data_IF_720148091542
#
_entry.id   IF_720148091542
#
_cell.length_a   1.000
_cell.length_b   1.000
_cell.length_c   1.000
_cell.angle_alpha   90.00
_cell.angle_beta   90.00
_cell.angle_gamma   90.00
#
_symmetry.space_group_name_H-M   'P 1'
#
loop_
_entity.id
_entity.type
_entity.pdbx_description
1 polymer ?
#
# COMPACT_ATOMS: atom_id res chain seq x y z
N UNK A 1 11.45 -0.74 -35.41
CA UNK A 1 11.62 0.53 -35.43
C UNK A 1 10.97 0.43 -33.49
N UNK A 2 12.10 0.34 -33.22
CA UNK A 2 11.68 0.64 -31.58
C UNK A 2 10.76 1.86 -31.65
N UNK A 3 9.86 1.61 -31.16
CA UNK A 3 8.71 3.31 -30.55
C UNK A 3 9.49 3.85 -29.31
N UNK A 4 9.50 5.20 -29.63
CA UNK A 4 9.88 5.84 -28.62
C UNK A 4 9.35 5.96 -27.24
N UNK A 5 10.06 5.30 -26.21
CA UNK A 5 8.83 5.49 -24.88
C UNK A 5 8.04 6.71 -24.52
N UNK A 6 6.94 6.64 -23.75
CA UNK A 6 5.92 7.03 -23.30
C UNK A 6 6.33 7.61 -22.36
N UNK A 7 6.24 9.01 -22.31
CA UNK A 7 6.60 9.90 -20.97
C UNK A 7 5.40 10.76 -20.75
N UNK A 8 5.30 10.91 -19.38
CA UNK A 8 4.42 11.87 -18.32
C UNK A 8 3.77 13.22 -18.83
N UNK A 9 2.75 13.39 -19.68
CA UNK A 9 2.08 14.83 -20.35
C UNK A 9 2.72 16.21 -19.05
N UNK A 10 2.17 15.50 -18.04
CA UNK A 10 3.00 16.81 -16.65
C UNK A 10 3.67 16.21 -15.33
N UNK A 11 4.80 16.63 -14.90
CA UNK A 11 5.28 16.70 -13.86
C UNK A 11 4.22 16.02 -12.64
N UNK A 12 3.17 16.96 -12.93
CA UNK A 12 2.14 17.14 -11.58
C UNK A 12 1.45 15.45 -11.71
N UNK A 13 1.13 14.45 -12.75
CA UNK A 13 0.73 13.09 -12.98
C UNK A 13 1.71 12.34 -12.63
N UNK A 14 2.80 12.70 -12.95
CA UNK A 14 3.96 12.01 -11.98
C UNK A 14 4.04 11.62 -10.83
N UNK A 15 3.81 12.77 -10.26
CA UNK A 15 4.32 13.75 -8.83
C UNK A 15 2.84 13.03 -8.21
N UNK A 16 1.63 13.07 -8.40
CA UNK A 16 0.54 12.16 -7.65
C UNK A 16 0.51 10.62 -8.21
N UNK A 17 0.89 10.23 -8.96
CA UNK A 17 1.05 8.83 -9.63
C UNK A 17 2.38 8.21 -8.38
N UNK A 18 3.20 9.25 -7.92
CA UNK A 18 4.21 8.70 -7.32
C UNK A 18 3.58 8.85 -5.55
N UNK A 19 2.70 9.95 -5.13
CA UNK A 19 2.40 9.91 -4.03
C UNK A 19 1.28 9.08 -3.88
N UNK A 20 0.37 8.66 -5.22
CA UNK A 20 -0.54 7.09 -4.72
C UNK A 20 -0.45 6.08 -4.70
N UNK A 21 0.86 5.84 -5.04
CA UNK A 21 1.58 4.19 -5.22
C UNK A 21 2.44 4.56 -3.62
N UNK A 22 2.83 5.81 -2.89
CA UNK A 22 3.19 6.07 -1.43
C UNK A 22 2.64 5.63 -0.48
N UNK A 23 0.92 5.45 -0.63
CA UNK A 23 0.25 5.91 0.48
C UNK A 23 -0.43 4.76 0.43
N UNK A 24 -0.60 3.75 0.61
CA UNK A 24 -1.17 2.59 1.45
C UNK A 24 -2.09 2.26 2.67
N UNK A 25 -2.81 1.24 2.57
CA UNK A 25 -3.73 0.77 3.67
C UNK A 25 -3.11 0.69 5.32
N UNK A 26 -1.95 0.58 5.06
CA UNK A 26 -0.73 0.25 6.13
C UNK A 26 -0.23 1.47 6.72
N UNK A 27 -0.61 2.75 6.29
CA UNK A 27 -0.56 4.23 6.51
C UNK A 27 -1.66 4.40 7.47
N UNK A 28 -2.75 3.43 7.58
CA UNK A 28 -3.89 3.91 7.86
C UNK A 28 -4.02 3.46 9.32
N UNK A 29 -3.52 1.78 9.24
CA UNK A 29 -4.03 0.94 10.91
C UNK A 29 -2.71 0.68 11.19
N UNK A 30 -2.07 0.33 10.55
CA UNK A 30 -0.42 -0.51 11.49
C UNK A 30 0.32 1.20 11.20
N UNK A 31 0.67 1.70 10.86
CA UNK A 31 1.38 3.11 11.95
C UNK A 31 0.78 3.48 13.19
N UNK A 32 -0.24 3.60 13.19
CA UNK A 32 -1.02 4.15 14.51
C UNK A 32 -1.07 2.87 15.94
N UNK A 33 -1.24 1.68 14.99
CA UNK A 33 -1.07 0.86 16.05
C UNK A 33 0.70 0.43 16.32
N UNK A 34 1.49 0.18 15.88
CA UNK A 34 3.03 0.14 15.90
C UNK A 34 3.26 1.57 16.75
N UNK A 35 3.42 2.80 16.57
CA UNK A 35 3.41 3.75 17.29
C UNK A 35 2.40 3.78 18.70
N UNK A 36 1.63 3.45 19.07
CA UNK A 36 0.82 3.09 20.20
C UNK A 36 1.73 1.84 20.87
N UNK A 37 1.77 0.48 20.64
CA UNK A 37 2.91 -0.27 21.21
C UNK A 37 4.03 -0.29 21.29
N UNK A 38 4.58 1.04 20.96
CA UNK A 38 5.82 1.90 20.99
C UNK A 38 6.31 3.12 22.07
N UNK A 39 5.53 3.06 22.30
CA UNK A 39 5.57 4.55 23.47
C UNK A 39 4.61 5.84 22.75
N UNK A 40 3.83 5.29 21.77
CA UNK A 40 2.88 6.51 21.25
C UNK A 40 4.32 7.45 20.40
N UNK A 41 3.66 9.03 20.85
CA UNK A 41 4.52 10.09 20.59
C UNK A 41 5.65 9.52 20.74
N UNK A 42 6.43 9.33 21.60
CA UNK A 42 8.35 8.52 21.42
C UNK A 42 8.52 7.76 20.24
N UNK A 43 7.81 7.16 19.17
CA UNK A 43 7.98 6.74 18.38
C UNK A 43 8.42 7.22 17.09
N UNK A 44 7.57 8.37 16.97
CA UNK A 44 8.21 9.58 16.15
C UNK A 44 9.35 10.15 16.06
N UNK A 45 10.19 10.11 16.78
CA UNK A 45 11.85 10.67 16.87
C UNK A 45 12.44 9.46 16.17
N UNK A 46 12.51 7.84 16.59
CA UNK A 46 13.53 7.05 15.83
C UNK A 46 12.71 6.89 14.36
N UNK A 47 11.52 7.42 13.97
CA UNK A 47 10.45 7.04 12.65
C UNK A 47 11.53 8.02 12.01
N UNK A 48 11.18 9.11 12.37
CA UNK A 48 11.89 10.10 11.62
C UNK A 48 13.00 10.08 11.24
N UNK A 49 13.68 9.95 11.90
CA UNK A 49 15.71 9.69 11.92
C UNK A 49 15.68 8.56 10.72
N UNK A 50 14.78 7.25 10.90
CA UNK A 50 15.36 6.24 10.08
C UNK A 50 14.51 6.82 8.92
N UNK A 51 13.82 7.24 8.24
CA UNK A 51 12.61 7.85 7.44
C UNK A 51 13.63 8.60 7.10
N UNK A 52 14.82 9.88 7.13
CA UNK A 52 15.32 10.92 6.79
C UNK A 52 16.32 10.06 6.19
N UNK A 53 16.97 8.99 7.07
CA UNK A 53 18.55 8.74 6.22
C UNK A 53 18.14 7.40 5.33
N UNK A 54 17.46 6.57 5.37
CA UNK A 54 17.00 5.57 4.97
C UNK A 54 15.93 5.40 3.87
N UNK A 55 15.17 6.07 4.13
CA UNK A 55 13.67 5.93 3.46
C UNK A 55 13.99 7.02 2.27
N UNK A 56 14.02 8.17 2.31
CA UNK A 56 14.50 9.21 1.68
C UNK A 56 15.66 9.02 0.59
N UNK A 57 16.74 8.15 1.07
CA UNK A 57 17.94 7.76 0.50
C UNK A 57 17.75 7.05 -0.19
N UNK A 58 17.00 5.60 0.21
CA UNK A 58 16.53 4.89 -1.07
C UNK A 58 15.68 4.77 -1.98
N UNK A 59 14.42 5.99 -1.16
CA UNK A 59 13.63 6.25 -2.82
C UNK A 59 14.11 7.20 -3.60
N UNK A 60 15.00 7.90 -3.25
CA UNK A 60 16.04 9.06 -3.87
C UNK A 60 16.63 7.83 -5.24
N UNK A 61 17.40 7.07 -4.74
CA UNK A 61 18.54 6.16 -5.69
C UNK A 61 17.57 5.38 -6.48
N UNK A 62 16.07 5.06 -5.77
CA UNK A 62 14.90 3.96 -6.91
C UNK A 62 14.97 5.34 -8.00
N UNK A 63 14.21 6.60 -7.70
CA UNK A 63 13.82 7.29 -8.58
C UNK A 63 15.15 7.57 -9.77
N UNK A 64 16.53 7.69 -9.20
CA UNK A 64 17.08 8.45 -10.37
C UNK A 64 17.70 6.70 -11.21
N UNK A 65 17.49 6.09 -10.82
CA UNK A 65 18.21 4.62 -11.57
C UNK A 65 17.02 4.40 -12.68
N UNK A 66 15.94 4.76 -12.21
CA UNK A 66 14.64 4.52 -12.94
C UNK A 66 14.46 5.38 -13.85
N UNK A 67 14.80 6.77 -13.84
CA UNK A 67 15.38 7.98 -14.65
C UNK A 67 16.11 7.57 -15.35
N UNK A 68 17.56 7.44 -15.00
CA UNK A 68 18.60 6.96 -15.97
C UNK A 68 18.69 6.27 -16.81
N UNK A 69 18.30 4.71 -16.49
CA UNK A 69 17.61 3.63 -17.00
C UNK A 69 17.03 3.41 -18.07
N UNK A 70 15.75 4.42 -17.78
CA UNK A 70 14.66 4.22 -18.64
C UNK A 70 14.42 3.20 -19.31
N UNK A 71 14.12 2.60 -17.97
CA UNK A 71 13.78 0.52 -17.95
C UNK A 71 13.08 0.39 -17.54
N UNK A 72 12.42 -1.22 -17.57
CA UNK A 72 11.64 -1.88 -16.32
C UNK A 72 12.51 -2.43 -15.31
N UNK A 73 11.87 -2.50 -14.38
CA UNK A 73 12.62 -3.38 -13.11
C UNK A 73 13.48 -4.04 -13.45
N UNK A 74 13.44 -5.41 -14.29
CA UNK A 74 14.45 -6.50 -14.66
C UNK A 74 15.60 -5.93 -15.32
N UNK A 75 15.98 -4.78 -15.97
CA UNK A 75 16.37 -4.34 -17.32
C UNK A 75 17.25 -3.42 -16.48
N UNK A 76 16.44 -2.78 -15.68
CA UNK A 76 17.20 -1.67 -14.64
C UNK A 76 18.90 -1.98 -14.04
N UNK A 77 18.53 -3.23 -13.85
CA UNK A 77 19.81 -4.23 -13.09
C UNK A 77 21.39 -4.66 -13.84
N UNK A 78 20.68 -4.68 -15.52
CA UNK A 78 21.40 -5.14 -16.28
C UNK A 78 23.06 -4.88 -16.17
N UNK A 79 23.28 -3.40 -15.94
CA UNK A 79 24.09 -2.95 -15.42
C UNK A 79 25.35 -3.23 -14.77
N UNK A 80 24.91 -4.25 -13.43
CA UNK A 80 25.51 -5.74 -12.45
C UNK A 80 25.05 -6.85 -13.10
N UNK A 81 25.31 -7.74 -13.58
CA UNK A 81 24.50 -8.49 -13.60
C UNK A 81 24.70 -9.62 -12.64
N UNK A 82 25.38 -9.57 -11.26
CA UNK A 82 25.03 -9.90 -9.96
C UNK A 82 23.98 -9.38 -9.61
N UNK A 83 23.73 -8.36 -9.36
CA UNK A 83 22.08 -7.64 -9.00
C UNK A 83 20.95 -8.21 -10.03
N UNK A 84 21.27 -8.79 -11.36
CA UNK A 84 20.29 -9.12 -11.93
C UNK A 84 18.66 -9.89 -11.57
N UNK A 85 19.28 -10.68 -10.23
CA UNK A 85 17.85 -11.42 -9.64
C UNK A 85 17.67 -10.32 -9.20
N UNK A 86 17.78 -9.18 -8.19
CA UNK A 86 16.68 -8.19 -7.87
C UNK A 86 15.72 -8.00 -8.46
N UNK A 87 16.01 -7.41 -9.72
CA UNK A 87 14.99 -6.87 -10.45
C UNK A 87 13.74 -8.29 -10.75
N UNK A 88 13.94 -9.53 -10.65
CA UNK A 88 13.00 -10.69 -11.29
C UNK A 88 12.61 -10.79 -9.89
N UNK A 89 13.02 -10.49 -8.42
CA UNK A 89 12.35 -10.26 -6.71
C UNK A 89 11.24 -9.55 -6.84
N UNK A 90 11.84 -8.26 -7.46
CA UNK A 90 10.87 -7.03 -7.39
C UNK A 90 9.34 -7.38 -8.16
N UNK A 91 9.38 -8.25 -9.66
CA UNK A 91 8.75 -8.28 -9.87
C UNK A 91 7.72 -9.68 -9.63
N UNK A 92 8.00 -9.74 -9.06
CA UNK A 92 7.67 -11.40 -7.76
C UNK A 92 6.57 -10.69 -6.87
N UNK A 93 6.94 -10.34 -5.88
CA UNK A 93 6.93 -9.25 -4.92
C UNK A 93 5.81 -8.55 -5.27
N UNK A 94 5.87 -7.70 -6.61
CA UNK A 94 4.91 -6.75 -7.08
C UNK A 94 3.79 -7.58 -7.33
N UNK A 95 3.64 -9.13 -7.90
CA UNK A 95 2.80 -9.70 -8.23
C UNK A 95 1.89 -10.33 -7.45
N UNK A 96 2.97 -10.71 -6.05
CA UNK A 96 2.38 -10.90 -4.57
C UNK A 96 1.12 -10.42 -4.01
N UNK A 97 1.96 -9.16 -3.89
CA UNK A 97 1.48 -7.84 -3.51
C UNK A 97 0.17 -7.57 -3.86
N UNK A 98 -0.09 -7.92 -5.39
CA UNK A 98 -1.15 -7.30 -5.84
C UNK A 98 -2.30 -8.02 -6.00
N UNK A 99 -1.77 -9.48 -5.59
CA UNK A 99 -2.33 -10.51 -5.53
C UNK A 99 -3.52 -10.14 -4.21
N UNK A 100 -3.08 -10.35 -2.89
CA UNK A 100 -3.74 -9.99 -2.17
C UNK A 100 -4.11 -8.73 -1.66
N UNK A 101 -3.85 -7.37 -2.16
CA UNK A 101 -4.23 -6.35 -2.22
C UNK A 101 -5.57 -6.19 -2.78
N UNK A 102 -5.51 -6.59 -3.98
CA UNK A 102 -7.15 -6.81 -4.96
C UNK A 102 -8.01 -7.24 -3.88
N UNK A 103 -7.61 -8.31 -2.95
CA UNK A 103 -9.01 -8.99 -2.20
C UNK A 103 -9.30 -7.96 -1.47
N UNK A 104 -8.81 -7.14 -0.29
CA UNK A 104 -8.62 -6.30 0.47
C UNK A 104 -9.43 -4.98 -0.37
N UNK A 105 -9.30 -4.65 -1.23
CA UNK A 105 -9.57 -3.91 -2.03
C UNK A 105 -11.40 -4.49 -2.55
N UNK A 106 -11.41 -5.61 -2.54
CA UNK A 106 -12.79 -5.99 -2.90
C UNK A 106 -13.65 -6.01 -1.34
N UNK A 107 -13.17 -6.57 -0.56
CA UNK A 107 -13.71 -6.32 0.61
C UNK A 107 -13.82 -5.02 1.18
N UNK A 108 -13.49 -4.14 1.12
CA UNK A 108 -13.60 -2.57 0.93
C UNK A 108 -14.66 -2.21 0.13
N UNK A 109 -15.19 -2.62 -1.19
CA UNK A 109 -16.01 -2.14 -1.98
C UNK A 109 -17.50 -3.10 -1.27
N UNK A 110 -17.52 -3.92 -1.00
CA UNK A 110 -18.36 -4.56 -0.75
C UNK A 110 -18.68 -3.98 0.92
N UNK A 111 -18.29 -3.65 1.51
CA UNK A 111 -18.35 -3.38 2.50
C UNK A 111 -18.94 -1.68 2.74
N UNK A 112 -18.20 -0.95 1.46
CA UNK A 112 -19.01 0.45 0.90
C UNK A 112 -20.45 0.30 0.08
N UNK A 113 -20.51 -1.22 -0.40
CA UNK A 113 -21.93 -1.27 -0.93
C UNK A 113 -22.94 -1.30 -0.14
N UNK A 114 -22.61 -2.05 0.71
CA UNK A 114 -23.28 -2.18 2.57
C UNK A 114 -23.42 -1.35 2.84
N UNK A 115 -22.51 0.12 3.12
CA UNK A 115 -23.22 1.17 3.54
C UNK A 115 -24.04 1.84 3.04
N UNK A 116 -24.76 1.52 1.69
CA UNK A 116 -26.14 2.31 1.15
C UNK A 116 -27.17 1.75 1.84
N UNK A 117 -26.97 0.76 2.80
CA UNK A 117 -28.35 0.30 3.01
C UNK A 117 -28.74 1.14 4.52
N UNK A 118 -29.94 1.29 4.75
CA UNK A 118 -30.84 2.38 5.53
C UNK A 118 -30.16 2.13 7.11
N UNK A 119 -30.28 0.51 7.58
CA UNK A 119 -29.21 -0.15 8.36
C UNK A 119 -28.58 -0.92 8.00
N UNK A 120 -27.48 -0.33 8.28
CA UNK A 120 -26.02 -1.08 8.13
C UNK A 120 -26.42 -2.48 9.14
N UNK A 121 -25.29 -3.85 8.14
CA UNK A 121 -26.20 -5.21 8.28
C UNK A 121 -25.21 -5.34 9.78
N UNK A 122 -23.94 -4.67 9.74
CA UNK A 122 -23.47 -5.01 10.97
C UNK A 122 -23.58 -4.40 12.24
N UNK A 123 -24.86 -3.84 12.41
CA UNK A 123 -24.93 -2.91 13.71
C UNK A 123 -26.12 -3.87 14.23
N UNK A 124 -26.68 -4.97 13.61
CA UNK A 124 -27.57 -5.76 13.93
C UNK A 124 -27.00 -7.18 13.57
N UNK A 125 -27.83 -8.36 14.57
CA UNK A 125 -27.46 -9.35 14.71
C UNK A 125 -28.47 -10.20 13.88
N UNK A 126 -28.11 -10.12 12.42
CA UNK A 126 -28.82 -10.97 11.62
C UNK A 126 -28.87 -12.63 11.53
N UNK A 127 -29.90 -13.19 11.63
CA UNK A 127 -29.68 -14.71 11.78
C UNK A 127 -29.30 -15.64 10.82
N UNK A 128 -28.97 -14.84 9.60
CA UNK A 128 -28.88 -15.34 8.12
C UNK A 128 -27.06 -15.73 8.62
N UNK A 129 -26.39 -14.97 9.11
CA UNK A 129 -24.88 -15.09 9.33
C UNK A 129 -24.29 -14.85 10.98
N UNK A 130 -25.02 -14.49 12.00
CA UNK A 130 -24.47 -14.00 13.05
C UNK A 130 -25.10 -15.81 14.24
N UNK A 131 -24.26 -15.86 14.96
CA UNK A 131 -24.27 -16.97 15.71
C UNK A 131 -25.18 -16.98 17.12
N UNK A 132 -25.56 -17.79 18.07
CA UNK A 132 -26.07 -17.39 19.24
C UNK A 132 -25.22 -16.56 20.13
N UNK A 133 -23.96 -16.50 19.84
CA UNK A 133 -23.01 -15.68 21.00
C UNK A 133 -23.33 -14.03 20.56
N UNK A 134 -24.20 -13.80 19.22
CA UNK A 134 -24.02 -12.10 18.91
C UNK A 134 -24.82 -11.14 19.62
N UNK A 135 -24.39 -10.22 20.38
CA UNK A 135 -24.33 -8.97 20.39
C UNK A 135 -24.67 -7.74 20.01
N UNK A 136 -26.34 -7.12 19.60
CA UNK A 136 -26.30 -6.01 19.33
C UNK A 136 -26.74 -4.95 20.34
N UNK A 137 -26.70 -3.78 20.24
CA UNK A 137 -26.89 -2.23 20.92
C UNK A 137 -28.20 -2.54 22.07
N UNK A 138 -28.95 -3.47 21.96
CA UNK A 138 -30.39 -3.67 21.95
C UNK A 138 -30.57 -5.01 22.96
N UNK A 139 -29.94 -5.40 22.94
CA UNK A 139 -29.51 -6.71 23.97
C UNK A 139 -28.57 -6.22 25.33
N UNK A 140 -28.21 -4.99 25.42
CA UNK A 140 -27.44 -4.69 26.66
C UNK A 140 -28.54 -3.64 27.02
N UNK A 141 -29.72 -3.02 26.88
CA UNK A 141 -30.37 -2.56 27.39
C UNK A 141 -32.22 -3.01 28.03
#
# INVERSE_FOLDING_TARGET
>A
MDEPREQWDSNLEFLLGSIGMSIGLGNIWRFPYVAYENGGGAFLIPYIIIMTLVGRSMFYMEMLLGQFRSAGATLCFDCVPLARGVGWTMVYTCFAICAYYNLLLSYSLNYLYYSFYDVLPWTVCNPDWANDECYDKSTVL
#
